data_IF_609339437095
#
_entry.id   IF_609339437095
#
_cell.length_a   1.000
_cell.length_b   1.000
_cell.length_c   1.000
_cell.angle_alpha   90.00
_cell.angle_beta   90.00
_cell.angle_gamma   90.00
#
_symmetry.space_group_name_H-M   'P 1'
#
loop_
_entity.id
_entity.type
_entity.pdbx_description
1 polymer ?
#
# COMPACT_ATOMS: atom_id res chain seq x y z
N UNK A 1 -16.83 -7.67 -40.23
CA UNK A 1 -15.55 -8.35 -40.18
C UNK A 1 -14.85 -7.62 -39.47
N UNK A 2 -14.60 -7.51 -38.20
CA UNK A 2 -13.37 -6.57 -36.99
C UNK A 2 -12.09 -7.35 -37.64
N UNK A 3 -11.47 -6.58 -38.26
CA UNK A 3 -10.28 -6.84 -38.43
C UNK A 3 -9.51 -6.69 -37.20
N UNK A 4 -9.23 -7.33 -36.14
CA UNK A 4 -8.01 -7.25 -34.91
C UNK A 4 -6.90 -7.18 -35.78
N UNK A 5 -6.08 -6.10 -36.04
CA UNK A 5 -4.53 -5.97 -36.05
C UNK A 5 -4.36 -6.12 -34.85
N UNK A 6 -3.65 -7.37 -34.59
CA UNK A 6 -3.15 -8.17 -33.46
C UNK A 6 -1.46 -7.95 -33.56
N UNK A 7 -0.80 -7.64 -32.90
CA UNK A 7 0.69 -7.34 -32.54
C UNK A 7 0.97 -8.16 -31.67
N UNK A 8 1.10 -9.09 -31.81
CA UNK A 8 1.48 -10.40 -30.28
C UNK A 8 2.73 -10.01 -29.31
N UNK A 9 3.78 -9.28 -30.15
CA UNK A 9 4.38 -8.80 -29.31
C UNK A 9 5.25 -7.12 -29.43
N UNK A 10 5.21 -6.48 -28.52
CA UNK A 10 5.62 -5.21 -28.68
C UNK A 10 6.56 -4.69 -27.25
N UNK A 11 7.85 -4.40 -28.01
CA UNK A 11 8.16 -3.46 -26.53
C UNK A 11 7.62 -2.50 -25.61
N UNK A 12 7.84 -2.46 -24.51
CA UNK A 12 7.71 -1.45 -23.24
C UNK A 12 8.81 -1.16 -22.23
N UNK A 13 8.83 0.35 -22.63
CA UNK A 13 9.61 0.86 -21.54
C UNK A 13 9.46 1.89 -20.46
N UNK A 14 10.10 0.89 -19.75
CA UNK A 14 9.99 1.95 -17.92
C UNK A 14 10.97 2.19 -17.98
N UNK A 15 10.86 3.96 -17.84
CA UNK A 15 12.28 4.76 -17.27
C UNK A 15 11.89 4.82 -15.46
N UNK A 16 13.26 4.84 -15.12
CA UNK A 16 14.06 4.48 -13.95
C UNK A 16 14.96 5.59 -13.43
N UNK A 17 14.97 6.20 -12.54
CA UNK A 17 15.66 7.45 -12.01
C UNK A 17 16.13 7.39 -10.60
N UNK A 18 17.81 7.27 -10.17
CA UNK A 18 17.33 6.92 -8.73
C UNK A 18 18.14 8.36 -7.98
N UNK A 19 18.41 8.22 -6.61
CA UNK A 19 18.57 9.02 -5.78
C UNK A 19 19.55 8.21 -4.81
N UNK A 20 20.55 7.89 -4.69
CA UNK A 20 21.21 6.91 -3.47
C UNK A 20 21.02 7.40 -2.02
N UNK A 21 20.43 6.64 -1.28
CA UNK A 21 20.34 7.28 0.32
C UNK A 21 21.90 7.25 0.74
N UNK A 22 22.15 8.13 1.77
CA UNK A 22 23.23 8.18 2.71
C UNK A 22 23.70 7.44 3.71
N UNK A 23 22.48 6.56 4.81
CA UNK A 23 22.63 5.85 5.26
C UNK A 23 22.03 4.41 4.99
N UNK A 24 21.14 4.51 4.60
CA UNK A 24 20.63 2.95 3.85
C UNK A 24 20.17 3.22 2.92
N UNK A 25 21.60 2.70 1.74
CA UNK A 25 21.56 2.89 0.42
C UNK A 25 20.76 1.79 -0.09
N UNK A 26 20.84 0.57 0.28
CA UNK A 26 20.10 -0.33 -0.17
C UNK A 26 18.66 -0.41 -0.19
N UNK A 27 17.87 0.07 0.99
CA UNK A 27 16.69 0.31 1.30
C UNK A 27 16.43 1.01 0.26
N UNK A 28 15.13 1.03 -0.34
CA UNK A 28 14.61 1.38 -1.63
C UNK A 28 13.12 1.76 -1.15
N UNK A 29 12.57 3.07 -1.24
CA UNK A 29 11.69 4.04 -1.79
C UNK A 29 11.15 3.90 -2.97
N UNK A 30 10.20 3.23 -3.57
CA UNK A 30 10.16 3.03 -5.01
C UNK A 30 8.58 4.41 -5.07
N UNK A 31 8.73 5.33 -6.26
CA UNK A 31 7.62 6.05 -6.21
C UNK A 31 7.61 5.87 -8.15
N UNK A 32 5.98 5.74 -8.07
CA UNK A 32 5.66 5.76 -9.18
C UNK A 32 4.32 6.00 -9.64
N UNK A 33 4.18 6.08 -11.30
CA UNK A 33 3.52 6.43 -12.10
C UNK A 33 3.41 6.28 -13.37
N UNK A 34 1.93 5.84 -13.76
CA UNK A 34 2.37 4.98 -15.60
C UNK A 34 2.05 5.82 -16.28
N UNK A 35 1.97 5.78 -17.37
CA UNK A 35 2.68 6.86 -18.49
C UNK A 35 1.48 6.52 -19.79
N UNK A 36 1.50 5.11 -20.00
CA UNK A 36 0.75 4.82 -21.52
C UNK A 36 -0.70 5.49 -20.94
N UNK A 37 -1.37 5.54 -21.89
CA UNK A 37 -2.61 6.38 -22.27
C UNK A 37 -3.60 5.63 -23.02
N UNK A 38 -5.12 5.24 -22.82
CA UNK A 38 -5.47 4.96 -24.38
C UNK A 38 -5.57 5.93 -25.72
N UNK A 39 -5.75 6.97 -24.72
CA UNK A 39 -5.90 7.80 -26.00
C UNK A 39 -4.71 9.17 -25.58
N UNK A 40 -5.20 10.17 -25.30
CA UNK A 40 -4.49 11.45 -24.64
C UNK A 40 -4.35 11.26 -23.39
N UNK A 41 -5.25 10.94 -22.26
CA UNK A 41 -4.79 10.84 -20.78
C UNK A 41 -4.12 11.91 -20.37
N UNK A 42 -5.14 13.23 -20.12
CA UNK A 42 -4.93 13.99 -19.38
C UNK A 42 -5.40 13.89 -17.95
N UNK A 43 -6.22 13.23 -17.11
CA UNK A 43 -6.07 12.70 -15.84
C UNK A 43 -5.44 11.14 -15.81
N UNK A 44 -5.97 10.32 -16.87
CA UNK A 44 -5.21 9.26 -16.64
C UNK A 44 -4.39 9.05 -17.77
N UNK A 45 -2.69 8.88 -17.09
CA UNK A 45 -2.07 9.00 -16.17
C UNK A 45 -1.24 10.41 -16.27
N UNK A 46 -1.93 11.35 -17.36
CA UNK A 46 -0.92 12.68 -17.35
C UNK A 46 -1.27 13.75 -16.55
N UNK A 47 -1.78 13.37 -15.75
CA UNK A 47 -2.12 14.64 -14.16
C UNK A 47 -0.61 14.05 -13.34
N UNK A 48 -0.91 12.65 -13.12
CA UNK A 48 0.08 11.98 -12.14
C UNK A 48 1.77 11.75 -12.97
N UNK A 49 1.84 12.09 -14.26
CA UNK A 49 2.94 11.97 -14.90
C UNK A 49 3.64 13.15 -15.28
N UNK A 50 2.87 14.50 -15.32
CA UNK A 50 3.31 15.87 -14.64
C UNK A 50 3.65 16.15 -13.64
N UNK A 51 2.83 15.65 -12.90
CA UNK A 51 3.17 15.62 -11.03
C UNK A 51 4.55 15.25 -10.84
N UNK A 52 4.56 14.04 -11.36
CA UNK A 52 5.89 12.86 -11.05
C UNK A 52 7.42 13.66 -10.93
N UNK A 53 7.13 14.24 -12.89
CA UNK A 53 8.11 14.82 -13.03
C UNK A 53 8.38 16.05 -12.35
N UNK A 54 7.57 17.07 -11.63
CA UNK A 54 7.93 17.98 -10.89
C UNK A 54 8.40 17.48 -9.29
N UNK A 55 8.24 16.15 -9.08
CA UNK A 55 8.51 15.92 -7.38
C UNK A 55 10.37 15.69 -8.41
N UNK A 56 10.41 15.12 -9.49
CA UNK A 56 11.55 14.31 -9.84
C UNK A 56 12.65 16.09 -9.74
N UNK A 57 12.29 17.04 -10.42
CA UNK A 57 12.51 18.42 -10.48
C UNK A 57 12.84 18.95 -8.89
N UNK A 58 12.38 18.63 -7.87
CA UNK A 58 12.16 19.24 -6.88
C UNK A 58 13.08 18.54 -5.84
N UNK A 59 13.29 17.18 -5.90
CA UNK A 59 13.97 16.41 -4.94
C UNK A 59 15.48 16.35 -5.78
N UNK A 60 15.35 17.09 -7.04
CA UNK A 60 17.11 17.31 -7.69
C UNK A 60 17.35 18.33 -7.53
N UNK A 61 16.66 19.57 -7.25
CA UNK A 61 16.58 21.11 -6.78
C UNK A 61 17.33 20.83 -5.06
N UNK A 62 16.78 20.13 -4.65
CA UNK A 62 17.03 20.03 -3.04
C UNK A 62 18.98 19.08 -2.90
N UNK A 63 18.19 18.16 -3.44
CA UNK A 63 20.00 17.81 -4.25
C UNK A 63 21.20 18.64 -4.30
N UNK A 64 20.93 19.50 -5.23
CA UNK A 64 21.88 20.43 -5.60
C UNK A 64 22.26 21.56 -4.32
N UNK A 65 20.85 21.80 -3.77
CA UNK A 65 20.99 22.36 -1.86
C UNK A 65 22.27 21.84 -1.61
N UNK A 66 22.47 20.22 -1.70
CA UNK A 66 23.56 19.63 -0.16
C UNK A 66 22.28 18.67 0.52
N UNK A 67 20.99 18.68 0.15
CA UNK A 67 20.17 17.54 0.56
C UNK A 67 20.76 16.04 0.50
N UNK A 68 20.32 15.04 1.13
CA UNK A 68 20.33 13.67 0.60
C UNK A 68 19.70 12.88 1.71
N UNK A 69 18.76 11.77 0.88
CA UNK A 69 18.08 11.25 1.60
C UNK A 69 18.51 10.13 2.21
N UNK A 70 18.03 9.60 3.66
CA UNK A 70 18.40 8.63 4.08
C UNK A 70 18.62 7.35 3.40
N UNK A 71 17.70 7.02 2.75
CA UNK A 71 17.02 5.85 2.13
C UNK A 71 17.17 6.31 0.52
N UNK A 72 17.30 5.05 0.10
CA UNK A 72 17.11 5.57 -1.83
C UNK A 72 15.86 5.36 -2.08
N UNK A 73 15.72 6.72 -2.84
CA UNK A 73 14.47 6.77 -3.83
C UNK A 73 14.58 6.16 -5.26
N UNK A 74 13.85 5.87 -5.81
CA UNK A 74 13.49 5.15 -6.86
C UNK A 74 12.57 5.88 -7.77
N UNK A 75 12.31 6.49 -8.87
CA UNK A 75 11.38 7.31 -9.12
C UNK A 75 11.78 6.19 -10.21
N UNK A 76 9.84 5.79 -10.95
CA UNK A 76 9.24 4.81 -12.25
C UNK A 76 8.18 5.92 -13.02
N UNK A 77 8.55 5.74 -14.01
CA UNK A 77 7.62 6.30 -15.53
C UNK A 77 7.29 4.89 -15.76
N UNK A 78 6.31 3.83 -15.08
CA UNK A 78 5.88 2.41 -16.08
C UNK A 78 4.98 2.95 -17.16
N UNK A 79 5.31 1.22 -18.14
CA UNK A 79 4.17 1.75 -19.12
C UNK A 79 3.88 0.24 -19.32
N UNK A 80 2.34 0.14 -20.32
CA UNK A 80 1.43 -0.84 -20.78
C UNK A 80 0.59 -1.56 -19.05
N UNK A 81 0.61 -0.11 -18.34
CA UNK A 81 -0.32 -0.02 -16.87
C UNK A 81 -1.80 -0.39 -17.73
N UNK A 82 -1.94 0.41 -19.04
CA UNK A 82 -3.38 0.08 -19.34
C UNK A 82 -3.78 -1.40 -20.16
N UNK A 83 -2.36 -1.88 -20.26
CA UNK A 83 -2.41 -3.54 -20.85
C UNK A 83 -2.40 -4.68 -19.51
N UNK A 84 -2.65 -4.07 -18.53
CA UNK A 84 -2.70 -4.83 -17.02
C UNK A 84 -1.67 -5.07 -16.72
N UNK A 85 -1.15 -4.11 -16.06
CA UNK A 85 0.19 -3.39 -15.18
C UNK A 85 1.35 -4.31 -15.57
N UNK A 86 1.55 -4.59 -17.03
CA UNK A 86 2.72 -5.18 -17.68
C UNK A 86 3.98 -4.63 -17.05
N UNK A 87 4.18 -3.17 -17.20
CA UNK A 87 5.55 -2.52 -16.94
C UNK A 87 6.18 -2.63 -15.55
N UNK A 88 4.73 -2.26 -14.80
CA UNK A 88 5.27 -2.44 -12.81
C UNK A 88 5.17 -4.02 -12.32
N UNK A 89 4.57 -4.74 -13.03
CA UNK A 89 4.71 -6.29 -12.59
C UNK A 89 5.75 -7.07 -13.29
N UNK A 90 6.13 -6.59 -14.70
CA UNK A 90 7.39 -7.34 -14.73
C UNK A 90 8.55 -6.70 -14.50
N UNK A 91 8.77 -5.16 -13.51
CA UNK A 91 9.70 -4.66 -12.86
C UNK A 91 9.62 -5.48 -11.64
N UNK A 92 8.86 -5.48 -11.05
CA UNK A 92 8.80 -6.60 -9.61
C UNK A 92 8.72 -7.86 -9.82
N UNK A 93 8.66 -8.96 -10.71
CA UNK A 93 9.11 -9.98 -11.08
C UNK A 93 10.25 -10.50 -11.30
N UNK A 94 11.07 -9.39 -12.08
CA UNK A 94 12.12 -9.69 -12.20
C UNK A 94 13.62 -8.88 -10.83
N UNK A 95 12.55 -8.30 -9.66
CA UNK A 95 13.04 -7.88 -8.51
C UNK A 95 12.76 -8.31 -7.32
N UNK A 96 11.78 -9.33 -7.02
CA UNK A 96 10.93 -9.86 -6.27
C UNK A 96 11.39 -10.14 -5.16
N UNK A 97 13.22 -10.92 -4.75
CA UNK A 97 13.98 -10.58 -3.86
C UNK A 97 14.15 -9.51 -3.29
N UNK A 98 15.10 -8.73 -4.44
CA UNK A 98 15.54 -7.34 -3.85
C UNK A 98 14.11 -6.13 -3.08
N UNK A 99 13.29 -6.70 -4.05
CA UNK A 99 11.83 -6.04 -3.04
C UNK A 99 11.31 -6.72 -1.82
N UNK A 100 11.57 -7.75 -1.35
CA UNK A 100 11.15 -8.42 0.09
C UNK A 100 12.17 -8.28 0.77
N UNK A 101 13.52 -8.07 0.49
CA UNK A 101 14.27 -7.65 1.03
C UNK A 101 14.77 -6.38 1.87
N UNK A 102 14.65 -5.36 0.49
CA UNK A 102 15.16 -3.95 0.88
C UNK A 102 13.82 -3.06 0.33
N UNK A 103 12.77 -3.47 0.06
CA UNK A 103 11.79 -2.49 -0.56
C UNK A 103 11.11 -2.16 0.85
N UNK A 104 10.83 -0.94 1.19
CA UNK A 104 10.31 -0.06 2.40
C UNK A 104 8.89 0.07 2.08
N UNK A 105 8.80 0.79 1.02
CA UNK A 105 7.46 1.30 0.28
C UNK A 105 7.59 1.42 -1.02
N UNK A 106 6.18 1.70 -1.31
CA UNK A 106 5.73 1.67 -2.75
C UNK A 106 4.79 3.35 -3.24
N UNK A 107 4.88 4.22 -3.68
CA UNK A 107 4.13 5.44 -3.60
C UNK A 107 3.73 5.32 -4.67
N UNK A 108 2.22 5.33 -4.99
CA UNK A 108 1.82 5.04 -6.08
C UNK A 108 0.90 6.35 -6.43
N UNK A 109 0.98 7.13 -7.51
CA UNK A 109 -0.08 8.24 -8.01
C UNK A 109 -0.42 7.71 -9.75
N UNK A 110 -2.12 7.22 -9.74
CA UNK A 110 -2.32 7.24 -11.20
C UNK A 110 -2.84 7.99 -11.28
N UNK A 111 -4.33 8.38 -11.17
CA UNK A 111 -4.45 9.32 -11.76
C UNK A 111 -4.56 10.46 -10.56
N UNK A 112 -3.59 11.52 -10.86
CA UNK A 112 -3.41 12.31 -9.98
C UNK A 112 -4.68 13.74 -9.17
N UNK A 113 -5.54 13.83 -10.53
CA UNK A 113 -6.65 14.47 -10.68
C UNK A 113 -7.91 14.55 -11.10
N UNK A 114 -8.68 14.35 -10.68
CA UNK A 114 -9.81 14.06 -11.29
C UNK A 114 -11.39 15.41 -11.06
N UNK A 115 -10.91 15.77 -9.85
CA UNK A 115 -11.51 16.60 -8.95
C UNK A 115 -11.24 17.20 -7.83
N UNK A 116 -12.24 17.81 -7.16
CA UNK A 116 -11.60 18.32 -5.68
C UNK A 116 -11.50 17.74 -4.11
N UNK A 117 -12.03 16.10 -4.36
CA UNK A 117 -12.12 15.70 -3.64
C UNK A 117 -11.19 14.69 -3.16
N UNK A 118 -10.07 14.66 -1.93
CA UNK A 118 -9.19 13.66 -1.93
C UNK A 118 -9.49 12.15 -1.28
N UNK A 119 -8.61 11.60 -2.27
CA UNK A 119 -8.93 10.30 -1.81
C UNK A 119 -7.44 9.78 -1.33
N UNK A 120 -7.23 8.41 -0.56
CA UNK A 120 -6.52 7.43 -0.20
C UNK A 120 -6.88 5.86 0.00
N UNK A 121 -5.91 5.11 -0.73
CA UNK A 121 -6.02 4.17 -0.57
C UNK A 121 -4.41 3.68 -0.27
N UNK A 122 -4.30 2.71 0.90
CA UNK A 122 -2.75 1.99 1.14
C UNK A 122 -3.18 0.76 2.17
N UNK A 123 -1.57 0.37 2.77
CA UNK A 123 -1.51 -0.28 3.65
C UNK A 123 -1.40 0.73 5.41
N UNK A 124 -2.38 0.12 6.11
CA UNK A 124 -2.92 0.99 7.54
C UNK A 124 -1.50 1.52 7.63
N UNK A 125 -0.06 0.92 7.29
CA UNK A 125 1.18 1.39 7.85
C UNK A 125 1.35 2.94 7.68
N UNK A 126 0.61 3.20 6.47
CA UNK A 126 0.36 5.28 5.82
C UNK A 126 -0.20 6.07 6.77
N UNK A 127 -1.12 4.95 7.36
CA UNK A 127 -2.57 5.98 8.80
C UNK A 127 -1.56 7.20 9.10
N UNK A 128 -0.90 7.41 9.88
CA UNK A 128 -0.19 8.63 10.34
C UNK A 128 0.59 9.26 9.70
N UNK A 129 1.30 8.83 8.58
CA UNK A 129 2.48 9.45 7.65
C UNK A 129 1.11 10.33 6.94
N UNK A 130 0.21 9.87 6.47
CA UNK A 130 -0.86 10.26 5.81
C UNK A 130 -1.27 12.03 6.34
N UNK A 131 -1.77 11.44 7.67
CA UNK A 131 -2.78 12.24 8.10
C UNK A 131 -1.87 13.28 8.74
N UNK A 132 -0.63 13.18 8.85
CA UNK A 132 0.35 13.94 9.26
C UNK A 132 0.81 15.32 7.94
N UNK A 133 0.63 14.57 6.93
CA UNK A 133 1.18 15.48 5.63
C UNK A 133 0.00 15.86 5.66
N UNK A 134 -1.63 15.36 5.69
CA UNK A 134 -2.62 15.87 5.11
C UNK A 134 -3.55 17.81 6.20
N UNK A 135 -2.40 17.25 7.14
CA UNK A 135 -2.51 18.60 8.44
C UNK A 135 -1.49 19.65 7.65
N UNK A 136 -0.65 19.12 6.52
CA UNK A 136 0.47 20.61 6.45
C UNK A 136 -0.21 21.02 4.97
N UNK A 137 -1.05 20.25 4.06
CA UNK A 137 -1.49 20.89 2.67
C UNK A 137 -2.96 21.63 2.92
N UNK A 138 -3.06 22.85 2.63
CA UNK A 138 -4.05 23.59 2.64
C UNK A 138 -5.43 23.24 1.33
N UNK A 139 -6.45 22.31 1.61
CA UNK A 139 -7.40 22.55 0.33
C UNK A 139 -6.91 24.33 -0.55
N UNK A 140 -7.00 24.34 -1.67
CA UNK A 140 -7.65 25.42 -2.82
C UNK A 140 -8.74 26.43 -2.47
N UNK A 141 -9.70 25.31 -2.22
CA UNK A 141 -10.84 26.06 -2.67
C UNK A 141 -11.30 26.58 -1.39
N UNK A 142 -11.10 26.23 -0.48
CA UNK A 142 -11.52 26.83 1.10
C UNK A 142 -10.62 26.95 2.09
N UNK A 143 -9.28 26.56 1.93
CA UNK A 143 -7.84 27.08 2.75
C UNK A 143 -8.17 26.04 4.11
N UNK A 144 -8.95 25.60 4.38
CA UNK A 144 -8.66 24.52 5.22
C UNK A 144 -7.76 23.30 5.11
N UNK A 145 -6.66 22.95 6.68
CA UNK A 145 -6.14 21.83 6.36
C UNK A 145 -7.02 20.44 5.73
N UNK A 146 -6.45 20.00 4.40
CA UNK A 146 -7.13 18.48 3.47
C UNK A 146 -7.56 17.42 5.16
N UNK A 147 -6.34 17.38 6.33
CA UNK A 147 -7.00 16.65 7.28
C UNK A 147 -8.01 17.19 7.82
N UNK A 148 -8.19 18.73 8.30
CA UNK A 148 -9.60 19.28 8.37
C UNK A 148 -11.17 18.38 8.02
N UNK A 149 -10.70 18.54 6.89
CA UNK A 149 -11.80 18.18 5.34
C UNK A 149 -12.05 16.24 6.00
N UNK A 150 -11.27 15.64 5.92
CA UNK A 150 -10.83 13.97 6.08
C UNK A 150 -11.83 14.15 7.03
N UNK A 151 -11.72 14.52 7.88
CA UNK A 151 -12.18 14.12 9.52
C UNK A 151 -13.31 14.86 9.63
N UNK A 152 -14.16 16.02 9.22
CA UNK A 152 -15.16 16.33 8.93
C UNK A 152 -16.32 15.23 7.91
N UNK A 153 -15.78 14.63 6.88
CA UNK A 153 -16.05 13.68 5.92
C UNK A 153 -16.09 12.63 6.65
N UNK A 154 -15.83 12.43 7.65
CA UNK A 154 -15.49 10.92 8.15
C UNK A 154 -14.81 9.76 7.71
N UNK A 155 -13.81 10.92 6.58
CA UNK A 155 -13.12 9.68 5.47
C UNK A 155 -12.33 8.95 6.25
N UNK A 156 -12.06 7.63 5.95
CA UNK A 156 -10.69 7.10 6.20
C UNK A 156 -10.16 6.57 5.25
N UNK A 157 -8.88 5.77 5.68
CA UNK A 157 -7.92 4.87 4.59
C UNK A 157 -8.71 3.95 4.03
N UNK A 158 -8.68 3.84 2.69
CA UNK A 158 -9.05 2.65 2.14
C UNK A 158 -7.87 1.39 1.85
N UNK A 159 -8.51 0.30 1.89
CA UNK A 159 -8.29 -0.98 1.20
C UNK A 159 -7.20 -0.73 -0.21
N UNK A 160 -5.90 -1.04 -0.65
CA UNK A 160 -5.60 -1.16 -2.01
C UNK A 160 -6.86 -2.70 -2.96
N UNK A 161 -7.02 -1.70 -4.01
CA UNK A 161 -7.95 -3.25 -4.49
C UNK A 161 -6.74 -3.36 -5.80
N UNK A 162 -7.32 -3.54 -7.08
CA UNK A 162 -6.52 -4.04 -8.00
C UNK A 162 -6.39 -3.43 -8.97
N UNK A 163 -6.26 -1.90 -9.36
CA UNK A 163 -6.66 -1.15 -10.14
C UNK A 163 -5.50 0.08 -10.85
N UNK A 164 -4.53 -0.49 -9.85
CA UNK A 164 -3.24 0.10 -10.96
C UNK A 164 -1.62 -0.31 -10.43
N UNK A 165 -0.75 -0.09 -10.22
CA UNK A 165 0.59 -0.56 -10.79
C UNK A 165 1.02 -1.03 -8.78
N UNK A 166 0.58 -0.84 -7.88
CA UNK A 166 0.94 -1.07 -6.77
C UNK A 166 0.60 -2.33 -6.56
N UNK A 167 -0.23 -3.14 -7.09
CA UNK A 167 -0.58 -4.25 -7.04
C UNK A 167 0.36 -5.44 -7.04
N UNK A 168 1.43 -5.19 -8.02
CA UNK A 168 2.39 -6.10 -7.55
C UNK A 168 3.77 -5.82 -6.22
N UNK A 169 3.63 -4.58 -6.43
CA UNK A 169 4.60 -4.35 -4.97
C UNK A 169 3.81 -5.09 -3.81
N UNK A 170 2.29 -5.30 -3.61
CA UNK A 170 1.81 -4.90 -2.70
C UNK A 170 1.42 -6.54 -2.05
N UNK A 171 0.74 -7.09 -3.12
CA UNK A 171 0.54 -8.45 -3.46
C UNK A 171 1.20 -9.57 -3.79
N UNK A 172 2.37 -9.11 -4.41
CA UNK A 172 3.61 -10.08 -4.82
C UNK A 172 4.93 -10.23 -4.27
N UNK A 173 5.54 -9.36 -3.89
CA UNK A 173 6.32 -8.43 -3.48
C UNK A 173 6.60 -8.47 -1.85
N UNK A 174 4.88 -7.90 -0.93
CA UNK A 174 5.11 -7.70 -0.01
C UNK A 174 5.84 -6.02 0.31
N UNK A 175 5.43 -5.53 -0.70
CA UNK A 175 5.82 -4.00 -0.26
C UNK A 175 4.85 -2.95 0.46
N UNK A 176 5.34 -2.24 1.67
CA UNK A 176 3.95 -1.50 2.10
C UNK A 176 3.76 -0.63 0.53
N UNK A 177 2.81 -0.74 0.17
CA UNK A 177 1.80 0.62 -1.40
C UNK A 177 0.97 1.71 -0.55
N UNK A 178 1.08 2.32 -0.84
CA UNK A 178 0.07 3.86 -1.21
C UNK A 178 -0.69 4.12 -2.42
N UNK A 179 -1.58 4.68 -2.78
CA UNK A 179 -2.04 5.24 -3.92
C UNK A 179 -3.44 6.56 -3.30
N UNK A 180 -3.25 7.89 -3.64
CA UNK A 180 -3.90 8.65 -3.67
C UNK A 180 -4.07 9.57 -4.81
N UNK A 181 -4.94 10.53 -4.34
CA UNK A 181 -5.25 11.44 -5.81
C UNK A 181 -6.76 12.78 -5.37
N UNK A 182 -6.75 13.25 -6.06
CA UNK A 182 -8.08 13.92 -5.96
C UNK A 182 -8.88 13.76 -7.24
N UNK A 183 -10.58 13.15 -7.00
CA UNK A 183 -11.64 12.72 -7.85
C UNK A 183 -13.13 13.69 -7.38
N UNK A 184 -13.74 13.72 -8.20
CA UNK A 184 -14.87 14.27 -8.08
C UNK A 184 -15.92 13.54 -9.50
N UNK A 185 -16.91 14.27 -10.10
CA UNK A 185 -17.65 14.05 -10.56
C UNK A 185 -17.03 13.06 -11.54
N UNK A 186 -17.86 12.08 -13.14
CA UNK A 186 -17.08 10.77 -13.27
C UNK A 186 -16.54 11.79 -14.33
N UNK A 187 -15.52 11.73 -15.45
CA UNK A 187 -14.48 12.48 -16.36
C UNK A 187 -14.36 11.93 -17.32
N UNK A 188 -13.67 11.58 -18.50
CA UNK A 188 -14.27 10.94 -19.46
C UNK A 188 -12.99 10.39 -19.72
N UNK A 189 -12.93 9.15 -18.75
CA UNK A 189 -12.49 7.99 -18.49
C UNK A 189 -12.24 7.67 -19.78
N UNK A 190 -10.86 6.99 -20.14
CA UNK A 190 -10.72 6.18 -21.44
C UNK A 190 -11.76 6.33 -22.78
N UNK A 191 -11.38 7.79 -22.68
CA UNK A 191 -11.76 8.20 -24.04
C UNK A 191 -10.79 9.18 -24.57
N UNK A 192 -10.72 9.83 -25.90
CA UNK A 192 -10.38 10.40 -26.29
C UNK A 192 -10.84 12.00 -25.76
N UNK A 193 -11.90 12.31 -24.97
CA UNK A 193 -12.29 13.50 -24.31
C UNK A 193 -11.71 13.58 -23.12
N UNK A 194 -10.81 12.57 -22.71
CA UNK A 194 -9.92 12.76 -21.65
C UNK A 194 -8.63 13.69 -22.03
N UNK A 195 -8.43 14.74 -22.10
CA UNK A 195 -7.52 15.73 -22.87
C UNK A 195 -7.46 16.87 -22.37
N UNK A 196 -6.22 17.32 -22.55
CA UNK A 196 -5.77 18.67 -22.12
C UNK A 196 -7.17 20.21 -21.68
N UNK A 197 -7.51 19.99 -23.01
CA UNK A 197 -8.72 21.02 -22.90
C UNK A 197 -9.83 20.89 -21.54
N UNK A 198 -10.36 19.25 -21.26
CA UNK A 198 -11.15 18.95 -20.14
C UNK A 198 -10.48 19.54 -19.02
N UNK A 199 -9.16 18.95 -18.88
CA UNK A 199 -8.44 18.74 -18.07
C UNK A 199 -8.17 20.53 -17.56
N UNK A 200 -7.60 21.10 -18.12
CA UNK A 200 -7.41 23.05 -17.56
C UNK A 200 -8.78 23.82 -18.10
N UNK A 201 -9.56 23.52 -17.98
CA UNK A 201 -10.97 24.10 -17.73
C UNK A 201 -12.33 23.52 -17.10
N UNK A 202 -11.88 22.26 -16.73
CA UNK A 202 -12.95 21.45 -15.83
C UNK A 202 -12.31 20.48 -14.93
N UNK A 203 -11.36 20.12 -15.01
CA UNK A 203 -10.62 18.98 -14.31
C UNK A 203 -10.01 19.33 -13.02
N UNK A 204 -9.29 20.26 -13.41
CA UNK A 204 -8.68 21.55 -12.56
C UNK A 204 -8.07 22.56 -13.08
N UNK A 205 -8.83 24.06 -12.86
CA UNK A 205 -8.97 24.90 -14.06
C UNK A 205 -7.36 25.63 -12.89
N UNK A 206 -6.74 25.78 -13.65
CA UNK A 206 -5.16 26.76 -13.36
C UNK A 206 -4.41 25.69 -12.24
N UNK A 207 -4.65 24.21 -12.16
CA UNK A 207 -3.42 23.80 -11.76
C UNK A 207 -3.59 23.41 -10.24
N UNK A 208 -4.78 24.04 -9.67
CA UNK A 208 -4.86 24.35 -7.99
C UNK A 208 -4.54 23.12 -7.00
N UNK A 209 -5.31 22.22 -7.86
CA UNK A 209 -5.25 20.73 -7.51
C UNK A 209 -4.08 19.72 -7.45
N UNK A 210 -3.72 20.01 -8.51
CA UNK A 210 -2.38 19.04 -8.91
C UNK A 210 -1.19 19.93 -8.04
N UNK A 211 -1.09 21.75 -7.64
CA UNK A 211 -0.22 21.74 -6.57
C UNK A 211 -0.33 21.43 -5.59
N UNK A 212 -1.85 21.33 -5.13
CA UNK A 212 -1.80 20.23 -3.53
C UNK A 212 -1.42 19.24 -3.82
N UNK A 213 -1.31 18.58 -4.63
CA UNK A 213 -1.07 17.18 -4.56
C UNK A 213 0.32 16.77 -4.69
N UNK A 214 0.64 17.38 -5.55
CA UNK A 214 2.25 17.34 -5.44
C UNK A 214 3.00 17.42 -4.08
N UNK A 215 2.33 18.69 -3.06
CA UNK A 215 3.10 18.88 -2.13
C UNK A 215 2.89 18.13 -0.98
N UNK A 216 1.40 17.08 -1.09
CA UNK A 216 1.41 15.79 -0.57
C UNK A 216 2.41 14.82 -0.56
N UNK A 217 2.92 14.48 -2.26
CA UNK A 217 3.43 13.66 -2.45
C UNK A 217 4.73 13.54 -2.11
N UNK A 218 5.19 15.06 -1.90
CA UNK A 218 6.77 15.35 -2.09
C UNK A 218 6.46 15.35 -0.56
N UNK A 219 6.07 15.60 0.50
CA UNK A 219 6.01 15.55 1.77
C UNK A 219 5.70 14.50 2.21
N UNK A 220 5.20 13.55 1.41
CA UNK A 220 4.81 11.88 1.69
C UNK A 220 6.53 11.20 2.13
N UNK A 221 6.68 11.69 0.45
CA UNK A 221 8.25 11.01 0.03
C UNK A 221 9.62 11.75 1.31
N UNK A 222 9.17 12.57 1.51
CA UNK A 222 10.13 13.19 2.11
C UNK A 222 10.05 12.47 4.08
N UNK A 223 8.90 12.05 4.17
CA UNK A 223 8.63 11.80 5.51
C UNK A 223 9.31 10.14 5.84
N UNK A 224 8.88 9.03 4.56
CA UNK A 224 9.25 8.04 4.19
C UNK A 224 11.19 8.06 4.29
N UNK A 225 11.43 8.50 3.48
CA UNK A 225 12.83 9.01 3.02
C UNK A 225 13.73 9.79 4.27
N UNK A 226 13.58 10.53 4.85
CA UNK A 226 14.16 11.52 5.51
C UNK A 226 14.40 10.92 6.97
N UNK A 227 13.51 10.74 7.09
CA UNK A 227 12.98 10.37 8.91
C UNK A 227 14.48 9.57 9.07
N UNK A 228 14.71 9.57 10.62
CA UNK A 228 15.56 8.18 11.36
C UNK A 228 14.92 7.21 11.35
N UNK A 229 13.99 7.13 12.13
CA UNK A 229 12.87 6.36 12.37
C UNK A 229 11.22 6.38 11.40
N UNK A 230 11.49 4.72 10.36
CA UNK A 230 10.76 4.88 9.70
C UNK A 230 9.18 5.62 10.03
N UNK A 231 8.34 6.13 9.51
CA UNK A 231 7.36 7.04 10.17
C UNK A 231 6.07 5.69 9.98
N UNK A 232 5.84 4.88 9.93
CA UNK A 232 4.99 3.70 9.61
C UNK A 232 4.11 3.39 10.73
N UNK A 233 2.69 3.04 11.29
CA UNK A 233 2.01 2.93 12.40
C UNK A 233 1.37 1.04 12.62
N UNK A 234 2.58 0.66 13.00
CA UNK A 234 2.20 -0.80 13.24
C UNK A 234 1.11 -1.05 14.27
N UNK A 235 0.39 -0.01 14.95
CA UNK A 235 -0.89 0.43 15.64
C UNK A 235 -1.86 -0.07 15.25
N UNK A 236 -1.67 1.16 14.15
CA UNK A 236 -2.93 1.31 13.14
C UNK A 236 -3.38 -0.25 12.34
N UNK A 237 -1.71 -0.85 12.13
CA UNK A 237 -2.18 -1.95 10.87
C UNK A 237 -2.79 -2.80 11.91
N UNK A 238 -2.06 -3.16 13.18
CA UNK A 238 -2.74 -4.32 13.89
C UNK A 238 -4.51 -4.29 14.59
N UNK A 239 -4.84 -2.96 14.40
CA UNK A 239 -6.40 -2.98 14.80
C UNK A 239 -7.08 -2.73 13.37
N UNK A 240 -6.45 -2.70 12.22
CA UNK A 240 -7.14 -2.54 10.78
C UNK A 240 -7.26 -4.49 11.04
N UNK A 241 -6.13 -4.75 11.02
CA UNK A 241 -6.43 -6.17 11.10
C UNK A 241 -7.42 -7.25 11.98
N UNK A 242 -7.62 -6.34 13.07
CA UNK A 242 -8.90 -6.76 14.22
C UNK A 242 -10.07 -6.56 13.18
N UNK A 243 -10.48 -5.48 12.96
CA UNK A 243 -11.43 -4.93 12.14
C UNK A 243 -11.77 -6.28 10.63
N UNK A 244 -10.75 -6.40 9.75
CA UNK A 244 -10.43 -6.92 8.90
C UNK A 244 -11.18 -8.61 9.33
N UNK A 245 -10.41 -9.09 10.20
CA UNK A 245 -11.49 -10.53 10.99
C UNK A 245 -12.77 -10.54 11.30
N UNK A 246 -13.30 -9.40 11.70
CA UNK A 246 -14.19 -9.17 12.08
C UNK A 246 -15.30 -9.13 10.89
N UNK A 247 -15.19 -8.44 9.80
CA UNK A 247 -15.25 -8.57 8.73
C UNK A 247 -15.35 -9.78 8.04
N UNK A 248 -14.30 -10.35 7.93
CA UNK A 248 -14.55 -11.62 7.13
C UNK A 248 -15.60 -12.51 8.11
N UNK A 249 -15.07 -12.53 9.05
CA UNK A 249 -16.78 -13.49 9.97
C UNK A 249 -17.99 -12.78 10.00
N UNK A 250 -18.09 -11.65 9.76
CA UNK A 250 -19.86 -11.36 9.05
C UNK A 250 -19.85 -11.66 7.79
N UNK A 251 -18.98 -11.38 6.87
CA UNK A 251 -19.22 -12.54 5.48
C UNK A 251 -19.21 -13.57 5.61
N UNK A 252 -18.11 -14.54 6.42
CA UNK A 252 -18.75 -15.98 6.35
C UNK A 252 -20.43 -15.94 6.94
N UNK A 253 -20.80 -15.37 7.90
CA UNK A 253 -22.41 -15.52 8.52
C UNK A 253 -23.56 -15.60 7.09
N UNK A 254 -22.72 -14.30 6.60
CA UNK A 254 -23.97 -13.87 5.48
C UNK A 254 -23.62 -14.92 4.52
N UNK A 255 -22.87 -15.30 4.20
CA UNK A 255 -22.68 -16.77 3.23
C UNK A 255 -22.57 -18.29 4.21
N UNK A 256 -23.86 -17.91 5.27
CA UNK A 256 -24.68 -19.11 6.01
C UNK A 256 -23.21 -20.57 6.44
N UNK A 257 -21.77 -19.51 6.34
CA UNK A 257 -20.70 -20.93 7.09
C UNK A 257 -21.14 -21.24 8.42
N UNK A 258 -21.21 -22.77 8.57
CA UNK A 258 -21.80 -23.39 10.08
C UNK A 258 -20.40 -22.86 10.78
N UNK A 259 -20.33 -21.44 11.79
CA UNK A 259 -19.56 -21.25 12.89
C UNK A 259 -19.89 -22.08 14.22
N UNK A 260 -18.58 -22.11 14.68
CA UNK A 260 -18.20 -22.69 16.01
C UNK A 260 -19.44 -22.12 16.78
N UNK A 261 -20.62 -22.70 17.62
CA UNK A 261 -21.80 -21.99 18.64
C UNK A 261 -20.54 -21.11 19.67
N UNK A 262 -20.68 -20.52 20.42
CA UNK A 262 -20.56 -19.51 21.46
C UNK A 262 -20.48 -20.14 22.96
N UNK A 263 -21.09 -21.16 22.92
CA UNK A 263 -21.80 -22.30 24.23
C UNK A 263 -21.55 -23.63 23.47
N UNK A 264 -21.15 -24.39 24.24
CA UNK A 264 -21.37 -25.94 24.80
C UNK A 264 -22.73 -26.49 24.45
N UNK A 265 -23.39 -26.14 23.31
CA UNK A 265 -24.70 -26.80 22.78
C UNK A 265 -23.82 -28.13 22.01
N UNK A 266 -24.41 -29.16 22.40
CA UNK A 266 -24.25 -30.89 21.93
C UNK A 266 -23.95 -30.43 20.42
N UNK A 267 -23.02 -30.53 19.93
CA UNK A 267 -22.64 -30.59 18.29
C UNK A 267 -22.51 -31.52 17.91
N UNK A 268 -23.64 -31.58 17.07
CA UNK A 268 -23.96 -32.46 16.11
C UNK A 268 -22.45 -32.98 15.11
N UNK A 269 -22.31 -34.34 15.26
CA UNK A 269 -21.10 -34.53 14.94
C UNK A 269 -20.58 -34.83 13.67
N UNK A 270 -20.84 -34.56 12.40
CA UNK A 270 -21.09 -34.43 11.39
C UNK A 270 -20.55 -33.37 10.02
N UNK A 271 -20.40 -32.22 11.08
CA UNK A 271 -20.57 -31.09 9.98
C UNK A 271 -19.25 -30.20 10.43
N UNK A 272 -17.80 -30.11 10.07
CA UNK A 272 -17.45 -29.21 9.79
C UNK A 272 -17.66 -28.17 10.32
N UNK A 273 -17.39 -27.38 11.48
CA UNK A 273 -17.82 -26.01 12.27
C UNK A 273 -16.10 -25.40 11.98
N UNK A 274 -16.38 -23.86 11.68
CA UNK A 274 -15.57 -22.99 11.26
C UNK A 274 -15.21 -22.18 12.54
N UNK A 275 -13.97 -22.15 12.89
CA UNK A 275 -13.38 -21.53 14.11
C UNK A 275 -12.78 -20.60 13.88
N UNK A 276 -13.29 -19.30 14.30
CA UNK A 276 -12.41 -18.11 13.92
C UNK A 276 -10.99 -17.22 14.90
N UNK A 277 -11.48 -18.49 16.37
CA UNK A 277 -10.61 -17.96 17.16
C UNK A 277 -9.08 -17.94 16.77
N UNK A 278 -8.44 -18.63 15.86
CA UNK A 278 -7.10 -18.74 15.97
C UNK A 278 -6.70 -17.59 15.08
N UNK A 279 -7.79 -16.22 14.14
CA UNK A 279 -7.47 -15.45 13.53
C UNK A 279 -7.53 -13.97 14.80
N UNK A 280 -8.54 -14.24 15.36
CA UNK A 280 -8.35 -13.39 16.97
C UNK A 280 -7.45 -13.78 17.51
N UNK A 281 -6.94 -14.42 17.84
CA UNK A 281 -5.66 -14.85 18.93
C UNK A 281 -4.88 -13.98 17.46
N UNK A 282 -4.45 -14.49 17.28
CA UNK A 282 -3.36 -13.69 16.12
C UNK A 282 -3.09 -12.53 15.94
N UNK A 283 -4.35 -11.93 15.34
CA UNK A 283 -4.58 -10.53 15.33
C UNK A 283 -4.20 -9.98 16.71
N UNK A 284 -4.24 -10.71 17.90
CA UNK A 284 -4.38 -9.53 19.50
C UNK A 284 -2.24 -10.12 19.98
N UNK A 285 -1.82 -11.18 19.20
CA UNK A 285 -0.81 -11.33 18.72
C UNK A 285 -0.12 -10.00 18.54
N UNK A 286 -0.31 -9.68 17.07
CA UNK A 286 0.05 -8.52 16.68
C UNK A 286 -0.05 -7.46 17.30
N UNK A 287 -1.46 -6.98 17.78
CA UNK A 287 -1.75 -6.09 18.65
C UNK A 287 -0.25 -5.38 19.75
N UNK A 288 -0.33 -6.48 20.44
CA UNK A 288 0.34 -6.45 21.50
C UNK A 288 1.92 -6.17 20.83
N UNK A 289 2.67 -7.45 20.00
CA UNK A 289 3.78 -6.90 19.21
C UNK A 289 4.15 -5.48 18.68
N UNK A 290 2.95 -5.22 18.66
CA UNK A 290 3.32 -3.70 17.69
C UNK A 290 3.47 -2.36 18.58
N UNK A 291 2.89 -2.48 19.66
CA UNK A 291 3.10 -1.51 20.93
C UNK A 291 4.10 -1.94 21.52
N UNK A 292 4.98 -3.04 21.69
CA UNK A 292 6.30 -3.18 22.43
C UNK A 292 7.09 -2.96 20.93
N UNK A 293 7.12 -3.07 19.67
CA UNK A 293 7.83 -2.81 19.20
C UNK A 293 8.39 -1.06 18.95
N UNK A 294 6.59 -0.60 18.77
CA UNK A 294 6.87 0.99 19.44
C UNK A 294 7.24 1.45 20.23
N UNK A 295 7.16 1.20 21.20
CA UNK A 295 8.05 1.79 22.69
C UNK A 295 9.52 1.92 22.47
N UNK A 296 10.21 1.23 21.73
CA UNK A 296 11.40 1.12 21.28
C UNK A 296 11.55 2.90 20.72
N UNK A 297 10.81 3.55 19.59
CA UNK A 297 10.78 4.75 19.51
C UNK A 297 11.03 5.95 20.54
N UNK A 298 10.15 5.25 21.36
CA UNK A 298 10.53 6.75 22.59
C UNK A 298 11.56 6.49 23.67
N UNK A 299 12.09 5.19 23.73
CA UNK A 299 13.19 4.88 24.45
C UNK A 299 14.58 5.64 23.43
N UNK A 300 14.66 5.25 22.35
CA UNK A 300 15.74 5.95 21.23
C UNK A 300 15.29 7.44 20.95
N UNK A 301 14.54 8.38 21.02
CA UNK A 301 13.97 9.16 21.39
C UNK A 301 14.69 10.19 22.87
N UNK A 302 14.14 9.41 23.94
CA UNK A 302 14.65 9.61 25.33
C UNK A 302 16.27 10.02 25.11
N UNK A 303 17.04 9.40 25.07
CA UNK A 303 18.12 8.78 25.17
C UNK A 303 19.04 9.75 24.12
N UNK A 304 18.63 10.26 22.85
CA UNK A 304 18.97 11.14 22.14
C UNK A 304 19.05 12.38 22.73
N UNK A 305 17.67 12.49 23.36
CA UNK A 305 17.38 13.99 24.46
C UNK A 305 18.82 14.16 25.69
N UNK A 306 18.67 12.87 26.10
CA UNK A 306 19.33 13.03 27.37
C UNK A 306 21.27 13.19 26.69
N UNK A 307 21.43 12.90 25.63
CA UNK A 307 22.64 12.52 25.08
C UNK A 307 23.16 13.77 24.21
N UNK A 308 22.14 15.39 24.33
CA UNK A 308 22.25 16.07 23.80
C UNK A 308 22.04 16.40 22.28
N UNK A 309 21.38 15.21 21.68
CA UNK A 309 21.17 14.88 20.27
C UNK A 309 22.10 14.39 19.41
N UNK A 310 22.97 13.53 20.55
CA UNK A 310 24.08 12.91 19.86
C UNK A 310 23.75 11.29 19.82
N UNK A 311 23.93 10.43 18.61
CA UNK A 311 23.25 9.36 18.52
C UNK A 311 24.75 8.42 18.44
N UNK A 312 25.02 7.48 19.30
CA UNK A 312 26.28 6.46 19.39
C UNK A 312 25.60 5.51 18.43
N UNK A 313 27.86 4.49 18.31
CA UNK A 313 27.25 3.94 17.07
C UNK A 313 26.20 2.55 16.97
N UNK A 314 26.35 2.13 18.60
CA UNK A 314 25.32 0.60 18.85
C UNK A 314 23.72 1.46 18.23
N UNK A 315 23.56 2.34 19.17
CA UNK A 315 22.22 2.80 18.96
C UNK A 315 21.54 2.92 17.47
N UNK A 316 23.24 4.02 16.49
CA UNK A 316 22.63 3.70 15.34
C UNK A 316 21.87 2.13 14.63
N UNK A 317 23.27 1.17 14.92
CA UNK A 317 22.75 -0.22 14.28
C UNK A 317 21.28 -0.75 14.96
N UNK A 318 21.34 -0.57 16.32
CA UNK A 318 19.71 -0.65 16.53
C UNK A 318 18.08 -0.08 16.03
N UNK A 319 18.69 1.35 15.71
CA UNK A 319 17.80 2.25 14.54
C UNK A 319 17.68 1.43 13.13
N UNK A 320 18.64 1.75 12.42
CA UNK A 320 18.64 0.87 11.04
C UNK A 320 17.96 -0.57 11.39
N UNK A 321 18.45 -1.19 12.18
CA UNK A 321 17.56 -2.75 12.65
C UNK A 321 15.97 -2.71 12.64
N UNK A 322 15.48 -1.56 13.90
CA UNK A 322 14.22 -1.37 13.89
C UNK A 322 13.60 -1.15 12.59
N UNK A 323 14.14 0.18 11.91
CA UNK A 323 13.70 0.37 10.30
C UNK A 323 13.65 -0.88 9.60
N UNK A 324 14.24 -1.71 9.68
CA UNK A 324 14.25 -3.08 8.97
C UNK A 324 13.38 -4.15 9.10
N UNK A 325 13.40 -4.59 10.59
CA UNK A 325 11.91 -4.93 10.58
C UNK A 325 10.60 -4.28 10.23
N UNK A 326 10.34 -3.12 10.58
CA UNK A 326 9.24 -2.19 10.52
C UNK A 326 8.92 -2.26 8.77
N UNK A 327 9.60 -2.01 7.86
CA UNK A 327 9.66 -2.40 6.31
C UNK A 327 9.42 -3.41 6.50
N UNK A 328 10.04 -4.72 6.48
CA UNK A 328 9.83 -6.39 6.13
C UNK A 328 8.67 -6.99 6.78
N UNK A 329 7.93 -6.25 7.60
CA UNK A 329 6.21 -7.17 7.92
C UNK A 329 5.90 -7.17 7.44
N UNK A 330 5.94 -6.49 6.23
CA UNK A 330 4.86 -7.51 5.02
C UNK A 330 5.20 -7.99 3.96
N UNK A 331 6.16 -8.46 3.90
CA UNK A 331 7.06 -9.35 3.39
C UNK A 331 7.06 -10.67 4.50
N UNK A 332 6.98 -10.27 5.93
CA UNK A 332 7.02 -11.38 6.49
C UNK A 332 5.44 -11.99 6.72
N UNK A 333 3.97 -11.25 5.71
CA UNK A 333 2.90 -11.50 5.52
C UNK A 333 2.92 -12.58 4.45
N UNK A 334 3.47 -12.74 3.52
CA UNK A 334 3.64 -13.51 2.28
C UNK A 334 3.72 -15.03 3.16
N UNK A 335 2.86 -15.69 1.97
CA UNK A 335 3.11 -17.37 2.33
C UNK A 335 3.60 -18.13 0.96
N UNK A 336 5.21 -17.41 1.20
CA UNK A 336 6.64 -18.57 0.05
C UNK A 336 6.44 -19.74 0.24
N UNK A 337 5.76 -20.57 0.80
CA UNK A 337 5.52 -22.15 1.02
C UNK A 337 5.35 -22.56 -0.65
N UNK A 338 6.41 -23.42 -1.21
CA UNK A 338 6.18 -24.03 -2.63
C UNK A 338 4.58 -24.29 -2.66
N UNK A 339 4.08 -23.68 -4.19
CA UNK A 339 1.88 -23.27 -4.10
C UNK A 339 1.55 -22.82 -3.13
N UNK A 340 2.43 -21.86 -2.04
CA UNK A 340 1.60 -21.08 -1.51
C UNK A 340 1.06 -19.84 -2.03
N UNK A 341 0.64 -18.93 -1.78
CA UNK A 341 -0.35 -17.86 -2.08
C UNK A 341 -1.90 -18.32 -2.12
N UNK A 342 -2.24 -17.61 -3.15
CA UNK A 342 -4.09 -17.39 -2.94
C UNK A 342 -4.19 -18.43 -3.93
N UNK A 343 -4.98 -19.64 -3.82
CA UNK A 343 -5.53 -20.59 -4.65
C UNK A 343 -5.90 -20.31 -5.96
N UNK A 344 -5.33 -21.03 -6.67
CA UNK A 344 -5.74 -20.48 -8.59
C UNK A 344 -4.93 -19.05 -8.61
N UNK A 345 -4.24 -18.59 -8.20
CA UNK A 345 -3.74 -17.12 -8.45
C UNK A 345 -2.15 -16.72 -7.52
N UNK A 346 -1.78 -18.15 -7.29
CA UNK A 346 -0.39 -18.13 -6.80
C UNK A 346 0.85 -17.19 -7.15
N UNK A 347 0.18 -16.38 -7.63
CA UNK A 347 1.64 -15.32 -7.82
C UNK A 347 1.08 -14.14 -7.09
N UNK A 348 -0.11 -14.15 -5.85
CA UNK A 348 -0.57 -13.55 -5.10
C UNK A 348 -0.01 -14.15 -3.78
N UNK A 349 1.48 -13.15 -2.86
CA UNK A 349 1.52 -13.74 -2.03
C UNK A 349 0.66 -13.59 -0.43
N UNK A 350 0.28 -12.46 -0.37
CA UNK A 350 0.41 -11.63 0.66
C UNK A 350 -1.26 -12.40 1.08
N UNK A 351 -1.23 -13.03 2.42
CA UNK A 351 -2.30 -13.27 3.62
C UNK A 351 -3.27 -12.41 3.39
N UNK A 352 -3.51 -11.32 3.69
CA UNK A 352 -4.37 -10.13 4.33
C UNK A 352 -4.92 -9.50 2.49
N UNK A 353 -4.09 -8.60 2.07
CA UNK A 353 -3.83 -8.56 0.48
C UNK A 353 -3.85 -9.46 -0.52
N UNK A 354 -4.52 -9.00 -2.10
CA UNK A 354 -4.91 -9.38 -3.26
C UNK A 354 -6.28 -9.40 -3.22
N UNK A 355 -5.97 -9.37 -4.68
CA UNK A 355 -7.44 -9.35 -5.61
C UNK A 355 -8.42 -10.48 -5.14
N UNK A 356 -10.10 -9.59 -5.67
CA UNK A 356 -10.97 -10.89 -5.31
C UNK A 356 -11.07 -11.65 -6.98
N UNK A 357 -11.26 -13.03 -6.58
CA UNK A 357 -11.46 -13.69 -7.88
C UNK A 357 -12.64 -13.15 -8.83
N UNK A 358 -13.57 -12.55 -8.50
CA UNK A 358 -14.70 -12.21 -9.41
C UNK A 358 -14.81 -10.22 -9.24
N UNK A 359 -13.80 -9.82 -8.75
CA UNK A 359 -13.82 -8.02 -8.87
C UNK A 359 -12.10 -7.85 -9.32
N UNK A 360 -12.26 -6.91 -10.32
CA UNK A 360 -10.89 -6.26 -10.53
C UNK A 360 -10.46 -5.08 -10.20
N UNK A 361 -11.49 -4.54 -9.51
CA UNK A 361 -11.13 -3.18 -8.64
C UNK A 361 -11.47 -3.12 -7.34
N UNK A 362 -12.43 -4.12 -6.36
CA UNK A 362 -12.54 -3.77 -5.31
C UNK A 362 -11.62 -4.39 -4.20
N UNK A 363 -11.39 -3.30 -3.22
CA UNK A 363 -10.62 -4.17 -2.56
C UNK A 363 -11.23 -5.05 -1.54
N UNK A 364 -10.48 -6.57 -1.00
CA UNK A 364 -11.03 -7.36 -0.03
C UNK A 364 -9.66 -8.13 0.59
N UNK A 365 -10.56 -8.08 1.77
CA UNK A 365 -9.09 -8.88 2.78
C UNK A 365 -9.04 -10.30 3.20
N UNK A 366 -8.33 -11.14 3.29
CA UNK A 366 -7.66 -12.76 3.42
C UNK A 366 -8.94 -13.29 1.96
N UNK A 367 -8.10 -12.79 0.77
CA UNK A 367 -8.93 -13.91 -0.25
C UNK A 367 -8.64 -15.09 -0.53
N UNK A 368 -7.99 -15.89 0.24
CA UNK A 368 -7.89 -17.33 -0.10
C UNK A 368 -9.11 -18.11 1.12
N UNK A 369 -9.08 -17.49 2.47
CA UNK A 369 -10.47 -17.75 2.89
C UNK A 369 -11.66 -16.97 2.59
N UNK A 370 -12.09 -15.74 1.52
CA UNK A 370 -13.28 -15.75 0.92
C UNK A 370 -13.30 -16.67 -0.15
N UNK A 371 -12.48 -17.24 -0.88
CA UNK A 371 -12.74 -18.24 -1.88
C UNK A 371 -13.40 -19.18 -1.14
N UNK A 372 -12.80 -19.99 -0.52
CA UNK A 372 -12.81 -20.91 0.22
C UNK A 372 -14.43 -20.59 0.79
N UNK A 373 -14.32 -19.51 1.29
CA UNK A 373 -16.03 -19.48 1.55
C UNK A 373 -17.12 -19.82 0.44
N UNK A 374 -16.81 -19.07 -0.05
CA UNK A 374 -17.63 -18.62 -1.64
C UNK A 374 -17.73 -20.11 -2.08
N UNK A 375 -17.05 -20.77 -2.31
CA UNK A 375 -17.12 -22.11 -2.91
C UNK A 375 -17.71 -22.75 -1.49
N UNK A 376 -18.11 -22.58 -0.38
CA UNK A 376 -18.74 -23.81 0.28
C UNK A 376 -17.99 -24.55 1.33
N UNK A 377 -16.54 -24.57 0.70
CA UNK A 377 -15.43 -25.58 1.11
C UNK A 377 -15.09 -25.38 2.66
N UNK A 378 -15.88 -25.83 3.42
CA UNK A 378 -15.43 -25.19 4.85
C UNK A 378 -14.03 -26.19 5.64
N UNK A 379 -13.91 -27.56 5.01
CA UNK A 379 -12.54 -27.68 5.51
C UNK A 379 -11.47 -27.06 5.08
N UNK A 380 -11.15 -26.65 3.90
CA UNK A 380 -10.63 -25.04 3.37
C UNK A 380 -10.46 -24.19 4.05
N UNK A 381 -12.05 -23.18 4.20
CA UNK A 381 -12.22 -22.34 4.82
C UNK A 381 -10.98 -22.75 6.31
N UNK A 382 -11.36 -23.35 7.18
CA UNK A 382 -10.92 -23.74 8.75
C UNK A 382 -9.04 -24.24 8.15
N UNK A 383 -8.70 -24.59 7.25
CA UNK A 383 -7.16 -24.94 6.51
C UNK A 383 -6.50 -23.68 6.35
N UNK A 384 -7.39 -22.99 5.84
CA UNK A 384 -6.76 -21.09 5.55
C UNK A 384 -6.92 -20.48 6.62
N UNK A 385 -7.82 -20.56 7.41
CA UNK A 385 -7.72 -19.82 8.73
C UNK A 385 -6.74 -20.18 9.53
N UNK A 386 -6.41 -21.30 9.49
CA UNK A 386 -5.63 -21.92 10.40
C UNK A 386 -3.86 -21.42 9.71
N UNK A 387 -4.07 -21.40 8.74
CA UNK A 387 -2.34 -20.83 8.36
C UNK A 387 -2.25 -19.22 8.14
N UNK A 388 -3.18 -18.80 7.82
CA UNK A 388 -2.97 -17.60 8.00
C UNK A 388 -2.60 -17.09 9.11
N UNK A 389 -3.69 -17.18 10.05
CA UNK A 389 -3.17 -17.54 11.78
C UNK A 389 -1.50 -17.73 11.89
N UNK A 390 -1.01 -18.60 11.59
CA UNK A 390 0.05 -19.08 11.74
C UNK A 390 1.60 -18.21 11.14
N UNK A 391 1.18 -17.76 10.04
CA UNK A 391 2.28 -16.59 9.48
C UNK A 391 2.13 -15.73 9.74
N UNK A 392 0.77 -14.94 10.59
CA UNK A 392 0.36 -13.39 10.82
C UNK A 392 1.02 -13.47 12.80
N UNK A 393 1.26 -14.39 13.27
CA UNK A 393 1.51 -14.91 14.72
C UNK A 393 3.10 -14.86 14.23
N UNK A 394 3.88 -15.63 13.19
CA UNK A 394 5.03 -15.71 13.13
C UNK A 394 5.44 -14.13 12.74
N UNK A 395 4.85 -13.43 11.72
CA UNK A 395 5.49 -11.86 11.40
C UNK A 395 5.14 -11.01 12.37
N UNK A 396 4.26 -11.30 13.23
CA UNK A 396 4.30 -10.18 14.79
C UNK A 396 5.26 -10.55 15.65
N UNK A 397 5.73 -12.05 15.66
CA UNK A 397 6.49 -12.31 16.97
C UNK A 397 8.60 -11.61 16.01
N UNK A 398 8.46 -11.73 15.07
CA UNK A 398 9.86 -10.81 13.86
C UNK A 398 10.03 -9.51 14.58
N UNK A 399 8.67 -8.78 14.31
CA UNK A 399 9.03 -7.11 15.01
C UNK A 399 10.00 -7.16 16.40
N UNK A 400 9.91 -8.26 16.76
CA UNK A 400 10.66 -8.07 18.03
C UNK A 400 11.89 -8.90 18.44
N UNK A 401 12.01 -9.55 17.54
CA UNK A 401 13.15 -10.86 18.01
C UNK A 401 14.56 -10.38 16.90
#
# INVERSE_FOLDING_TARGET
>A
MNIQDEIERQPIYNVLGRMTGVEQPEKKIVVGSHRDAWCFGAADPGSSSAILLEIVRIFGELRALGWRPLRTIEFASWDGEEYNLIGSTEYVENRVEDLRFDGFAYINVDVAVSGEDFRASASPLFERSLRRVLSRVSDPKTGETLQSIWDKKGSKLQGLGAGSDYVAFQDIAGTSSIDFGFEGDPYPYHSCYDNFDWMSTIGDAGFRYHKALGQIWGLLLLEVSDRPILPFDLEAYAAAVVQYVSNLQDYAKKNSAPLTPSKLARVDDSRTHIDFKPLYDAAEVFRTNARIFHNWERVWNETLYANNGFENKIFGIRRLSHNGHMGDFETNLLDLEEGGGVPNRTQFKHIIFGPQKWSGYDEAFFPAIRDAIDSRNWTETQHWINKVSKILTKASIKLNN
#
